data_IF_667842089729
#
_entry.id   IF_667842089729
#
_cell.length_a   1.000
_cell.length_b   1.000
_cell.length_c   1.000
_cell.angle_alpha   90.00
_cell.angle_beta   90.00
_cell.angle_gamma   90.00
#
_symmetry.space_group_name_H-M   'P 1'
#
loop_
_entity.id
_entity.type
_entity.pdbx_description
1 polymer ?
#
# COMPACT_ATOMS: atom_id res chain seq x y z
N UNK A 1 -11.62 23.55 8.97
CA UNK A 1 -11.29 22.09 9.71
C UNK A 1 -11.64 21.11 8.84
N UNK A 2 -13.25 20.58 8.87
CA UNK A 2 -13.68 19.68 8.32
C UNK A 2 -12.82 19.26 6.50
N UNK A 3 -12.99 20.82 6.02
CA UNK A 3 -12.60 20.52 4.69
C UNK A 3 -11.08 20.72 4.18
N UNK A 4 -10.13 20.18 5.00
CA UNK A 4 -9.02 20.25 5.45
C UNK A 4 -8.36 18.67 5.52
N UNK A 5 -9.07 18.28 6.66
CA UNK A 5 -9.45 17.04 7.31
C UNK A 5 -9.95 15.95 5.67
N UNK A 6 -10.74 16.50 4.70
CA UNK A 6 -11.08 15.74 3.65
C UNK A 6 -10.37 15.75 2.59
N UNK A 7 -9.49 16.92 2.09
CA UNK A 7 -8.83 16.56 1.65
C UNK A 7 -7.09 15.94 2.22
N UNK A 8 -6.95 16.04 3.15
CA UNK A 8 -5.88 15.05 3.70
C UNK A 8 -6.32 13.31 3.63
N UNK A 9 -7.75 13.09 3.90
CA UNK A 9 -8.06 12.03 3.65
C UNK A 9 -7.94 11.92 2.47
N UNK A 10 -8.13 12.16 1.05
CA UNK A 10 -7.74 12.13 -0.30
C UNK A 10 -6.98 12.10 -0.44
N UNK A 11 -6.08 12.69 0.05
CA UNK A 11 -4.34 12.47 -0.12
C UNK A 11 -4.05 11.49 0.16
N UNK A 12 -4.65 10.70 1.59
CA UNK A 12 -4.08 9.43 2.39
C UNK A 12 -4.33 8.16 1.34
N UNK A 13 -5.86 8.53 0.65
CA UNK A 13 -6.31 7.36 -0.03
C UNK A 13 -5.75 7.16 -1.28
N UNK A 14 -5.41 8.40 -2.25
CA UNK A 14 -4.70 8.44 -3.29
C UNK A 14 -3.34 7.60 -3.28
N UNK A 15 -2.64 8.19 -2.27
CA UNK A 15 -1.29 7.73 -1.39
C UNK A 15 -1.13 5.90 -1.54
N UNK A 16 -2.29 6.02 -0.97
CA UNK A 16 -2.47 4.52 -0.51
C UNK A 16 -2.42 3.46 -1.90
N UNK A 17 -3.22 4.09 -2.80
CA UNK A 17 -3.81 3.52 -3.82
C UNK A 17 -2.85 2.92 -4.80
N UNK A 18 -1.67 4.19 -5.11
CA UNK A 18 -0.83 4.20 -5.81
C UNK A 18 0.72 3.22 -5.18
N UNK A 19 1.05 3.44 -3.92
CA UNK A 19 1.76 2.60 -2.78
C UNK A 19 1.41 1.15 -2.93
N UNK A 20 0.24 0.76 -2.51
CA UNK A 20 -0.36 -0.75 -2.70
C UNK A 20 -0.23 -1.38 -4.15
N UNK A 21 -0.56 -0.37 -4.97
CA UNK A 21 -0.31 -1.18 -5.85
C UNK A 21 1.08 -1.39 -6.67
N UNK A 22 1.88 -0.41 -6.33
CA UNK A 22 3.31 -0.43 -6.62
C UNK A 22 4.12 -1.30 -6.05
N UNK A 23 3.65 -2.02 -4.57
CA UNK A 23 3.74 -3.10 -4.30
C UNK A 23 3.53 -4.07 -4.17
N UNK A 24 2.55 -4.48 -5.21
CA UNK A 24 1.73 -5.91 -5.46
C UNK A 24 2.53 -6.13 -6.79
N UNK A 25 3.00 -5.30 -7.47
CA UNK A 25 3.60 -4.93 -8.82
C UNK A 25 5.19 -5.11 -8.63
N UNK A 26 5.97 -4.88 -7.55
CA UNK A 26 6.97 -5.40 -7.28
C UNK A 26 7.08 -7.00 -6.97
N UNK A 27 6.06 -7.44 -6.19
CA UNK A 27 5.44 -8.96 -5.60
C UNK A 27 5.48 -9.54 -6.84
N UNK A 28 4.98 -9.14 -7.79
CA UNK A 28 5.00 -9.76 -9.02
C UNK A 28 5.95 -9.81 -10.01
N UNK A 29 7.07 -8.89 -9.68
CA UNK A 29 8.57 -8.98 -10.29
C UNK A 29 8.19 -8.13 -11.73
N UNK A 30 6.95 -7.55 -11.65
CA UNK A 30 6.52 -6.34 -12.76
C UNK A 30 7.32 -5.10 -12.39
N UNK A 31 8.16 -4.82 -11.56
CA UNK A 31 8.83 -3.37 -11.22
C UNK A 31 9.48 -4.10 -10.08
N UNK A 32 10.79 -3.16 -10.12
CA UNK A 32 11.98 -3.00 -9.03
C UNK A 32 11.47 -1.84 -7.69
N UNK A 33 12.05 -2.94 -7.11
CA UNK A 33 11.88 -2.34 -5.33
C UNK A 33 12.33 -0.61 -5.14
N UNK A 34 13.17 -0.94 -6.21
CA UNK A 34 13.89 0.48 -5.79
C UNK A 34 12.52 1.88 -6.12
N UNK A 35 11.75 1.64 -6.52
CA UNK A 35 10.61 2.29 -7.06
C UNK A 35 10.13 2.97 -5.34
N UNK A 36 10.13 1.85 -4.59
CA UNK A 36 9.01 2.25 -3.20
C UNK A 36 9.80 2.49 -2.08
N UNK A 37 11.20 3.49 -2.66
CA UNK A 37 11.79 4.15 -1.27
C UNK A 37 10.91 5.17 -0.60
N UNK A 38 10.53 5.88 -1.76
CA UNK A 38 9.78 7.42 -1.52
C UNK A 38 8.06 7.06 -0.64
N UNK A 39 7.82 5.37 -0.82
CA UNK A 39 6.72 5.19 -0.42
C UNK A 39 6.27 4.35 0.83
N UNK A 40 7.42 3.28 1.07
CA UNK A 40 7.46 2.52 1.87
C UNK A 40 8.89 2.78 2.91
N UNK A 41 8.11 2.37 4.14
CA UNK A 41 9.19 2.24 5.39
C UNK A 41 10.37 0.82 4.80
N UNK A 42 11.76 1.63 4.65
CA UNK A 42 13.17 0.52 4.65
C UNK A 42 12.85 -1.15 5.08
N UNK A 43 12.68 -1.08 6.11
CA UNK A 43 12.17 -2.87 6.42
C UNK A 43 11.07 -3.43 5.09
N UNK A 44 9.73 -2.36 5.12
CA UNK A 44 8.82 -2.97 4.31
C UNK A 44 9.16 -3.06 2.61
N UNK A 45 10.69 -2.33 2.50
CA UNK A 45 10.77 -2.50 0.83
C UNK A 45 11.62 -3.79 0.97
N UNK A 46 12.37 -4.37 2.15
CA UNK A 46 12.88 -5.80 1.96
C UNK A 46 12.24 -6.70 2.35
N UNK A 47 10.77 -6.61 3.33
CA UNK A 47 10.11 -7.76 3.30
C UNK A 47 9.39 -7.92 2.07
N UNK A 48 8.77 -6.78 0.89
CA UNK A 48 8.27 -7.36 -0.81
C UNK A 48 9.54 -7.56 -0.98
N UNK A 49 10.61 -7.25 -0.95
CA UNK A 49 11.68 -8.36 -1.84
C UNK A 49 11.85 -9.59 -1.41
N UNK A 50 11.46 -9.70 -0.48
CA UNK A 50 11.55 -11.28 0.48
C UNK A 50 10.47 -12.27 -0.26
N UNK A 51 9.22 -11.11 -0.53
CA UNK A 51 7.76 -12.09 -0.64
C UNK A 51 8.19 -11.82 -2.49
N UNK A 52 8.70 -11.14 -3.12
CA UNK A 52 8.89 -11.56 -4.39
C UNK A 52 9.89 -12.49 -4.87
N UNK A 53 10.73 -12.89 -4.32
CA UNK A 53 11.35 -14.29 -4.03
C UNK A 53 10.82 -15.20 -3.83
N UNK A 54 10.18 -15.17 -2.53
CA UNK A 54 9.68 -16.64 -1.98
C UNK A 54 8.42 -17.15 -2.40
N UNK A 55 7.57 -16.24 -4.09
CA UNK A 55 6.28 -16.52 -4.14
C UNK A 55 5.55 -16.09 -3.12
N UNK A 56 4.27 -15.47 -3.14
CA UNK A 56 3.31 -14.93 -2.21
C UNK A 56 2.14 -16.28 -2.40
N UNK A 57 1.12 -16.29 -1.93
CA UNK A 57 0.10 -17.03 -2.39
C UNK A 57 -0.92 -16.64 -2.86
N UNK A 58 -1.26 -17.40 -4.04
CA UNK A 58 -2.13 -17.25 -5.00
C UNK A 58 -1.06 -16.79 -6.72
N UNK A 59 0.46 -16.41 -6.47
CA UNK A 59 1.47 -15.95 -7.33
C UNK A 59 1.19 -16.65 -8.51
N UNK A 60 0.89 -17.87 -8.91
CA UNK A 60 0.71 -18.68 -10.04
C UNK A 60 -0.84 -18.63 -10.48
N UNK A 61 -1.99 -17.81 -10.03
CA UNK A 61 -2.95 -17.67 -10.24
C UNK A 61 -2.67 -15.95 -11.24
N UNK A 62 -1.81 -15.41 -11.63
CA UNK A 62 -1.82 -14.24 -12.22
C UNK A 62 -1.49 -13.11 -11.58
N UNK A 63 -1.34 -12.06 -12.21
CA UNK A 63 -0.95 -10.31 -11.93
C UNK A 63 -1.81 -10.49 -10.75
N UNK A 64 -1.61 -9.68 -9.58
CA UNK A 64 -2.50 -8.71 -8.89
C UNK A 64 -3.46 -7.52 -9.01
N UNK A 65 -4.85 -8.03 -9.13
CA UNK A 65 -5.21 -6.59 -9.17
C UNK A 65 -6.15 -5.69 -8.23
N UNK A 66 -5.21 -4.50 -7.61
CA UNK A 66 -6.22 -4.28 -6.64
C UNK A 66 -7.64 -3.43 -7.07
N UNK A 67 -8.42 -3.60 -5.81
CA UNK A 67 -9.50 -3.25 -5.78
C UNK A 67 -9.48 -2.26 -5.23
N UNK A 68 -10.81 -1.34 -4.79
CA UNK A 68 -10.84 -0.37 -3.74
C UNK A 68 -10.00 -0.28 -2.47
N UNK A 69 -9.30 0.86 -1.90
CA UNK A 69 -8.56 0.97 -0.94
C UNK A 69 -9.41 1.65 -0.28
N UNK A 70 -10.03 1.54 1.24
CA UNK A 70 -10.34 2.26 2.11
C UNK A 70 -9.36 2.81 3.07
N UNK A 71 -9.25 3.77 3.30
CA UNK A 71 -8.78 4.71 4.63
C UNK A 71 -9.12 5.11 5.66
N UNK A 72 -9.15 4.92 7.03
CA UNK A 72 -9.51 5.35 8.40
C UNK A 72 -8.33 6.06 9.68
N UNK A 73 -8.44 7.25 9.16
CA UNK A 73 -8.25 8.41 9.96
C UNK A 73 -7.73 8.17 11.45
N UNK A 74 -6.59 7.89 11.57
CA UNK A 74 -6.58 7.29 13.34
C UNK A 74 -6.64 8.99 14.34
N UNK A 75 -5.54 9.66 13.26
CA UNK A 75 -5.05 10.88 13.88
C UNK A 75 -4.50 11.70 12.43
N UNK A 76 -4.52 12.90 13.14
CA UNK A 76 -3.83 14.03 11.56
C UNK A 76 -2.93 13.32 10.72
N UNK A 77 -2.03 13.02 11.49
CA UNK A 77 -0.43 12.20 10.81
C UNK A 77 -1.20 10.62 10.05
N UNK A 78 -1.71 9.57 10.96
CA UNK A 78 -1.78 8.70 11.10
C UNK A 78 -3.20 7.66 10.28
N UNK A 79 -3.31 7.11 9.58
CA UNK A 79 -4.13 6.39 9.08
C UNK A 79 -3.73 4.86 8.85
N UNK A 80 -5.02 3.87 8.98
CA UNK A 80 -5.74 2.77 8.63
C UNK A 80 -5.32 2.28 7.25
N UNK A 81 -5.27 1.83 5.91
CA UNK A 81 -5.44 1.54 5.08
C UNK A 81 -5.94 -0.05 5.25
N UNK A 82 -7.35 -0.68 4.22
CA UNK A 82 -7.44 -1.59 4.36
C UNK A 82 -8.11 -2.08 2.80
N UNK A 83 -7.98 -3.14 2.59
CA UNK A 83 -8.32 -3.43 1.15
C UNK A 83 -8.41 -4.91 0.64
N UNK A 84 -8.96 -5.15 -0.68
CA UNK A 84 -8.93 -6.71 -1.00
C UNK A 84 -7.97 -6.83 -2.53
N UNK A 85 -7.32 -7.81 -3.42
CA UNK A 85 -6.94 -7.83 -4.13
C UNK A 85 -7.36 -9.19 -4.62
N UNK A 86 -7.43 -8.97 -6.15
CA UNK A 86 -7.69 -10.63 -6.91
C UNK A 86 -6.55 -11.40 -7.62
N UNK A 87 -6.33 -12.24 -7.98
CA UNK A 87 -5.51 -13.22 -8.68
C UNK A 87 -6.26 -14.08 -9.33
N UNK A 88 -6.94 -13.86 -10.37
CA UNK A 88 -7.42 -14.94 -11.37
C UNK A 88 -9.06 -14.98 -10.29
N UNK A 89 -9.24 -15.99 -10.22
CA UNK A 89 -10.74 -16.41 -9.38
C UNK A 89 -10.80 -16.02 -8.34
N UNK A 90 -9.49 -15.69 -7.37
CA UNK A 90 -9.70 -15.24 -5.72
C UNK A 90 -8.99 -13.97 -5.11
N UNK A 91 -9.69 -13.61 -4.28
CA UNK A 91 -9.60 -12.60 -3.82
C UNK A 91 -8.98 -12.76 -2.63
N UNK A 92 -8.00 -11.79 -2.22
CA UNK A 92 -7.49 -11.67 -0.95
C UNK A 92 -7.29 -10.02 -0.29
N UNK A 93 -6.91 -10.42 0.91
CA UNK A 93 -6.80 -8.92 1.56
C UNK A 93 -5.63 -8.72 1.87
N UNK A 94 -5.74 -7.12 1.96
CA UNK A 94 -4.22 -5.86 2.21
C UNK A 94 -4.81 -5.29 3.33
N UNK A 95 -3.54 -5.08 4.18
CA UNK A 95 -4.00 -4.02 5.19
C UNK A 95 -2.56 -3.71 5.80
N UNK A 96 -2.63 -2.16 6.13
CA UNK A 96 -1.74 -1.55 6.94
C UNK A 96 -1.92 -0.25 7.51
N UNK A 97 -0.66 0.54 7.47
CA UNK A 97 -0.76 1.70 8.04
C UNK A 97 -0.33 2.64 7.08
N UNK A 98 -0.51 4.17 7.19
CA UNK A 98 0.30 5.36 6.44
C UNK A 98 0.39 6.39 7.77
N UNK A 99 1.25 6.58 7.74
CA UNK A 99 2.15 7.78 8.55
C UNK A 99 2.57 9.37 7.28
N UNK A 100 2.05 10.04 7.62
CA UNK A 100 2.67 11.50 7.08
C UNK A 100 3.78 11.93 7.82
N UNK A 101 4.84 12.96 7.35
CA UNK A 101 5.87 13.43 8.25
C UNK A 101 5.79 14.74 8.14
N UNK A 102 4.54 15.47 8.19
CA UNK A 102 4.47 16.78 8.22
C UNK A 102 3.43 17.69 6.88
N UNK A 103 3.72 18.70 6.76
CA UNK A 103 2.85 19.57 5.54
C UNK A 103 4.17 20.20 4.57
N UNK A 104 3.92 19.61 3.29
CA UNK A 104 2.94 18.63 2.43
C UNK A 104 2.76 17.26 3.14
N UNK A 105 1.90 16.70 2.99
CA UNK A 105 1.63 15.62 3.97
C UNK A 105 2.12 14.72 2.98
N UNK A 106 3.75 14.14 3.23
CA UNK A 106 4.41 13.10 2.59
C UNK A 106 4.32 11.99 3.22
N UNK A 107 3.34 10.85 2.44
CA UNK A 107 2.49 9.74 3.34
C UNK A 107 3.46 8.88 2.68
N UNK A 108 3.96 8.02 3.95
CA UNK A 108 4.56 6.31 3.68
C UNK A 108 4.29 5.61 4.45
N UNK A 109 4.06 4.33 3.69
CA UNK A 109 3.56 2.99 4.22
C UNK A 109 4.56 2.67 5.53
N UNK A 110 3.66 2.50 7.08
CA UNK A 110 4.85 2.30 8.06
C UNK A 110 3.89 0.76 9.09
N UNK A 111 3.29 -0.15 8.12
CA UNK A 111 2.90 -1.24 8.23
C UNK A 111 2.44 -2.23 7.63
N UNK A 112 2.40 -2.90 6.88
CA UNK A 112 1.44 -3.96 5.61
C UNK A 112 1.58 -5.36 5.96
N UNK A 113 0.63 -6.14 5.16
CA UNK A 113 0.25 -7.05 5.58
C UNK A 113 -0.25 -7.16 4.34
N UNK A 114 -0.19 -8.21 3.04
CA UNK A 114 -0.61 -8.82 2.29
C UNK A 114 -1.00 -10.53 2.21
#
# INVERSE_FOLDING_TARGET
>A
MAADNDRTVAAARRFADVALRATLEVVDRRRSAVTLRGALEPSLIDMVRVLAQTSVRGRALGAAALGPVHVRMVDEANAEIFGTYSRGPRVFAVAGRVTSSGNPAAWRVTSLRL
#
